data_IF_250052752114
#
_entry.id   IF_250052752114
#
_cell.length_a   1.000
_cell.length_b   1.000
_cell.length_c   1.000
_cell.angle_alpha   90.00
_cell.angle_beta   90.00
_cell.angle_gamma   90.00
#
_symmetry.space_group_name_H-M   'P 1'
#
loop_
_entity.id
_entity.type
_entity.pdbx_description
1 polymer ?
#
# COMPACT_ATOMS: atom_id res chain seq x y z
N UNK A 1 14.62 -10.86 9.35
CA UNK A 1 14.77 -10.48 8.22
C UNK A 1 13.99 -9.99 7.03
N UNK A 2 12.85 -10.04 7.50
CA UNK A 2 11.54 -9.66 6.47
C UNK A 2 11.80 -8.47 7.02
N UNK A 3 11.63 -7.41 7.47
CA UNK A 3 12.04 -6.49 7.85
C UNK A 3 12.77 -5.44 7.19
N UNK A 4 14.29 -6.43 7.41
CA UNK A 4 15.22 -6.09 6.47
C UNK A 4 15.04 -5.85 5.17
N UNK A 5 14.35 -7.26 4.71
CA UNK A 5 13.99 -7.36 2.98
C UNK A 5 12.95 -5.92 2.64
N UNK A 6 11.94 -5.91 3.34
CA UNK A 6 11.07 -4.73 2.95
C UNK A 6 11.91 -3.42 2.97
N UNK A 7 12.80 -3.14 3.78
CA UNK A 7 12.80 -1.67 3.87
C UNK A 7 14.20 -1.36 2.89
N UNK A 8 14.84 -2.50 2.81
CA UNK A 8 15.96 -2.73 1.35
C UNK A 8 15.26 -2.42 -0.27
N UNK A 9 13.94 -3.11 -0.25
CA UNK A 9 13.40 -2.93 -1.54
C UNK A 9 12.56 -1.90 -1.98
N UNK A 10 12.40 -1.50 -2.91
CA UNK A 10 11.39 -0.76 -3.86
C UNK A 10 10.54 -0.72 -3.95
N UNK A 11 9.73 -2.27 -4.03
CA UNK A 11 9.13 -2.44 -4.11
C UNK A 11 8.13 -4.07 -3.26
N UNK A 12 7.04 -4.40 -3.15
CA UNK A 12 6.79 -6.08 -2.94
C UNK A 12 5.50 -6.40 -3.34
N UNK A 13 5.53 -7.53 -4.20
CA UNK A 13 4.64 -8.14 -4.56
C UNK A 13 3.68 -9.05 -3.60
N UNK A 14 2.20 -8.79 -3.58
CA UNK A 14 1.58 -9.52 -2.45
C UNK A 14 0.14 -10.04 -3.27
N UNK A 15 0.39 -11.18 -4.03
CA UNK A 15 -1.03 -11.42 -4.90
C UNK A 15 -1.58 -12.46 -4.13
N UNK A 16 -2.13 -12.08 -2.79
CA UNK A 16 -2.99 -12.91 -2.11
C UNK A 16 -4.31 -12.86 -2.96
N UNK A 17 -4.48 -14.78 -2.85
CA UNK A 17 -6.12 -14.62 -2.81
C UNK A 17 -7.03 -14.73 -1.85
N UNK A 18 -6.95 -14.43 -0.53
CA UNK A 18 -7.46 -14.41 0.55
C UNK A 18 -6.45 -13.71 1.57
N UNK A 19 -6.85 -12.23 2.30
CA UNK A 19 -5.79 -11.78 3.19
C UNK A 19 -6.86 -11.17 3.93
N UNK A 20 -7.31 -11.67 5.48
CA UNK A 20 -8.54 -10.97 5.90
C UNK A 20 -7.40 -9.75 6.47
N UNK A 21 -6.60 -9.46 6.94
CA UNK A 21 -5.74 -8.41 7.62
C UNK A 21 -4.61 -7.87 6.59
N UNK A 22 -3.93 -8.72 6.73
CA UNK A 22 -2.38 -8.68 6.20
C UNK A 22 -1.81 -7.01 7.06
N UNK A 23 -0.52 -7.51 7.61
CA UNK A 23 0.81 -6.48 7.98
C UNK A 23 1.08 -5.93 6.97
N UNK A 24 2.05 -7.46 5.98
CA UNK A 24 2.83 -6.53 5.04
C UNK A 24 3.00 -5.49 4.45
N UNK A 25 1.68 -5.56 3.62
CA UNK A 25 1.30 -3.98 3.10
C UNK A 25 1.85 -2.72 3.49
N UNK A 26 1.34 -3.17 5.41
CA UNK A 26 1.30 -1.66 6.02
C UNK A 26 2.88 -1.48 6.36
N UNK A 27 3.94 -2.79 6.49
CA UNK A 27 5.05 -2.49 7.12
C UNK A 27 5.63 -1.88 5.17
N UNK A 28 5.41 -2.19 3.96
CA UNK A 28 5.61 -1.63 3.02
C UNK A 28 5.63 -0.11 2.79
N UNK A 29 3.85 0.39 3.01
CA UNK A 29 3.85 1.47 3.36
C UNK A 29 4.72 2.42 4.35
N UNK A 30 4.64 2.04 5.37
CA UNK A 30 6.20 2.30 6.15
C UNK A 30 7.44 2.46 5.76
N UNK A 31 7.76 1.83 5.34
CA UNK A 31 9.32 1.94 4.59
C UNK A 31 9.48 2.31 3.73
N UNK A 32 8.17 2.60 2.78
CA UNK A 32 8.21 3.51 1.17
C UNK A 32 8.52 2.83 0.40
N UNK A 33 8.47 1.28 0.54
CA UNK A 33 8.44 -0.41 -0.45
C UNK A 33 6.89 -0.79 -0.69
N UNK A 34 6.88 0.33 -2.07
CA UNK A 34 5.51 0.29 -2.74
C UNK A 34 4.90 -0.72 -3.05
N UNK A 35 3.93 -1.47 -2.11
CA UNK A 35 2.75 -2.35 -2.19
C UNK A 35 2.49 -2.75 -3.45
N UNK A 36 2.91 -3.40 -4.54
CA UNK A 36 1.71 -4.52 -5.55
C UNK A 36 0.77 -5.36 -5.01
N UNK A 37 -0.77 -5.32 -4.63
CA UNK A 37 -1.82 -5.99 -4.04
C UNK A 37 -2.68 -6.44 -4.86
N UNK A 38 -3.07 -7.79 -4.25
CA UNK A 38 -4.46 -8.20 -4.57
C UNK A 38 -5.35 -7.56 -4.39
N UNK A 39 -6.35 -7.37 -4.88
CA UNK A 39 -7.72 -6.34 -4.49
C UNK A 39 -8.46 -7.82 -3.37
N UNK A 40 -8.00 -7.65 -2.31
CA UNK A 40 -8.77 -8.57 -1.84
C UNK A 40 -8.56 -8.16 -0.29
N UNK A 41 -9.51 -8.40 0.94
CA UNK A 41 -9.84 -7.76 2.26
C UNK A 41 -8.90 -6.44 2.37
N UNK A 42 -8.41 -5.99 3.53
CA UNK A 42 -7.68 -4.81 4.03
C UNK A 42 -6.18 -4.17 3.30
N UNK A 43 -6.10 -5.26 2.70
CA UNK A 43 -5.26 -4.64 1.20
C UNK A 43 -5.44 -3.57 0.03
N UNK A 44 -7.20 -4.23 -0.37
CA UNK A 44 -8.38 -3.31 -0.93
C UNK A 44 -8.75 -1.77 -0.36
N UNK A 45 -8.17 -1.58 1.25
CA UNK A 45 -8.35 -0.52 2.06
C UNK A 45 -7.53 0.46 2.23
N UNK A 46 -6.43 -0.07 1.97
CA UNK A 46 -4.99 0.06 2.77
C UNK A 46 -3.96 0.98 1.93
N UNK A 47 -4.37 0.34 0.42
CA UNK A 47 -3.12 0.54 -0.75
C UNK A 47 -3.68 1.50 -1.53
N UNK A 48 -4.07 2.73 -1.74
CA UNK A 48 -4.37 3.58 -2.89
C UNK A 48 -3.44 2.87 -4.22
N UNK A 49 -4.19 3.18 -5.18
CA UNK A 49 -3.85 2.59 -6.23
C UNK A 49 -3.00 3.49 -7.18
N UNK A 50 -2.16 2.91 -7.79
CA UNK A 50 -1.95 4.46 -8.82
C UNK A 50 -2.43 4.52 -10.04
N UNK A 51 -3.30 5.26 -10.48
CA UNK A 51 -4.22 5.11 -10.95
C UNK A 51 -3.53 7.05 -11.22
N UNK A 52 -4.46 7.20 -12.42
CA UNK A 52 -4.49 8.93 -12.70
C UNK A 52 -4.79 9.87 -11.85
N UNK A 53 -5.42 9.52 -11.67
CA UNK A 53 -6.61 10.73 -10.45
C UNK A 53 -5.83 10.37 -9.16
N UNK A 54 -5.39 9.35 -8.52
CA UNK A 54 -4.75 9.49 -7.82
C UNK A 54 -2.64 9.88 -7.44
N UNK A 55 -2.48 9.58 -8.81
CA UNK A 55 -1.22 10.30 -9.13
C UNK A 55 -0.94 12.02 -9.61
N UNK A 56 -2.54 12.44 -10.31
CA UNK A 56 -2.55 13.16 -10.16
C UNK A 56 -2.73 14.13 -8.65
N UNK A 57 -3.40 13.68 -7.82
CA UNK A 57 -3.84 14.19 -6.72
C UNK A 57 -2.22 13.78 -5.55
N UNK A 58 -0.91 13.29 -5.40
CA UNK A 58 -0.20 12.44 -5.33
C UNK A 58 -0.40 11.60 -4.00
N UNK A 59 -1.89 10.89 -4.24
CA UNK A 59 -1.94 10.28 -3.15
C UNK A 59 -1.65 8.80 -3.21
N UNK A 60 -1.20 8.59 -4.62
CA UNK A 60 -1.31 6.95 -4.90
C UNK A 60 0.10 6.92 -3.71
N UNK A 61 -0.10 5.44 -3.25
CA UNK A 61 0.67 4.55 -2.68
C UNK A 61 1.12 3.44 -2.69
N UNK A 62 0.67 2.91 -3.63
CA UNK A 62 1.23 1.67 -4.29
C UNK A 62 -0.05 1.19 -5.87
N UNK A 63 0.15 -0.45 -5.79
CA UNK A 63 -0.55 -0.86 -7.07
C UNK A 63 -1.70 -1.64 -6.33
N UNK A 64 -2.78 -1.88 -7.16
CA UNK A 64 -3.99 -2.17 -6.76
C UNK A 64 -4.31 -3.40 -8.08
N UNK A 65 -4.56 -4.72 -8.11
CA UNK A 65 -4.86 -5.82 -9.10
C UNK A 65 -5.76 -6.45 -9.04
N UNK A 66 -7.09 -6.66 -9.68
CA UNK A 66 -7.80 -7.50 -9.18
C UNK A 66 -7.56 -9.23 -10.37
N UNK A 67 -6.91 -9.08 -11.11
CA UNK A 67 -6.85 -10.48 -11.86
C UNK A 67 -5.36 -11.52 -11.12
N UNK A 68 -5.64 -12.16 -10.22
CA UNK A 68 -4.49 -12.89 -9.74
C UNK A 68 -4.05 -14.28 -10.50
N UNK A 69 -4.20 -14.12 -11.88
CA UNK A 69 -4.09 -14.82 -12.60
C UNK A 69 -1.96 -14.72 -13.30
N UNK A 70 -1.39 -15.78 -13.99
CA UNK A 70 -0.26 -14.99 -14.18
C UNK A 70 0.02 -13.85 -15.14
N UNK A 71 -1.18 -13.95 -15.39
CA UNK A 71 -1.15 -12.27 -16.73
C UNK A 71 -1.52 -11.64 -16.07
N UNK A 72 -2.43 -11.05 -15.20
CA UNK A 72 -2.73 -10.29 -13.86
C UNK A 72 -1.63 -9.64 -13.18
N UNK A 73 -0.87 -10.77 -12.77
CA UNK A 73 0.36 -10.79 -11.97
C UNK A 73 1.31 -9.89 -13.40
N UNK A 74 1.86 -10.58 -14.18
CA UNK A 74 2.71 -9.99 -15.04
C UNK A 74 1.87 -8.27 -15.03
N UNK A 75 0.71 -8.22 -15.39
CA UNK A 75 0.56 -6.97 -15.72
C UNK A 75 1.14 -5.72 -15.15
N UNK A 76 0.67 -5.96 -13.77
CA UNK A 76 0.96 -5.51 -12.48
C UNK A 76 2.54 -5.37 -11.89
N UNK A 77 3.49 -6.26 -12.44
CA UNK A 77 4.64 -5.90 -12.36
C UNK A 77 5.09 -5.01 -13.55
N UNK A 78 3.94 -5.14 -14.79
CA UNK A 78 4.53 -4.26 -15.81
C UNK A 78 4.20 -2.66 -15.38
N UNK A 79 3.38 -2.59 -14.45
CA UNK A 79 2.81 -1.12 -14.32
C UNK A 79 4.05 -0.92 -13.29
N UNK A 80 4.27 -1.94 -12.08
CA UNK A 80 5.88 -1.46 -11.20
C UNK A 80 6.83 -0.42 -12.05
N UNK A 81 7.11 -1.56 -13.27
CA UNK A 81 8.11 -0.89 -13.65
C UNK A 81 8.45 0.34 -14.34
N UNK A 82 6.96 0.50 -15.20
CA UNK A 82 6.83 1.36 -16.04
C UNK A 82 6.79 2.95 -15.15
N UNK A 83 6.26 2.51 -13.83
CA UNK A 83 5.88 3.61 -12.88
C UNK A 83 7.88 4.16 -12.06
N UNK A 84 8.51 3.02 -11.83
CA UNK A 84 9.96 3.02 -11.07
C UNK A 84 10.49 3.77 -12.30
N UNK A 85 10.43 3.80 -13.70
CA UNK A 85 11.20 5.00 -14.62
C UNK A 85 11.01 6.14 -14.38
N UNK A 86 10.06 7.02 -13.74
CA UNK A 86 9.80 8.05 -13.93
C UNK A 86 10.16 8.10 -11.96
N UNK A 87 11.59 8.39 -11.48
CA UNK A 87 11.87 8.58 -10.22
C UNK A 87 11.22 9.61 -10.15
N UNK A 88 10.97 10.71 -10.38
CA UNK A 88 10.08 11.73 -9.56
C UNK A 88 8.73 11.16 -8.86
N UNK A 89 7.96 10.57 -9.91
CA UNK A 89 6.79 10.50 -9.58
C UNK A 89 6.64 9.44 -8.55
N UNK A 90 7.73 8.16 -8.61
CA UNK A 90 8.42 6.99 -7.76
C UNK A 90 8.37 7.83 -6.45
N UNK A 91 8.93 8.58 -5.75
CA UNK A 91 9.06 9.39 -4.70
C UNK A 91 8.23 10.03 -4.22
N UNK A 92 7.19 10.38 -5.07
CA UNK A 92 6.25 11.72 -4.61
C UNK A 92 5.20 10.15 -4.23
N UNK A 93 5.33 8.81 -4.67
CA UNK A 93 4.32 7.63 -3.95
C UNK A 93 5.24 7.07 -2.76
N UNK A 94 6.10 7.24 -2.89
CA UNK A 94 6.98 6.62 -1.57
C UNK A 94 6.77 7.72 -0.28
N UNK A 95 6.42 8.73 -0.39
CA UNK A 95 6.46 10.27 0.51
C UNK A 95 4.76 9.95 0.60
N UNK A 96 3.80 9.62 -0.21
CA UNK A 96 2.48 9.29 0.47
C UNK A 96 2.05 8.05 1.17
N UNK A 97 2.89 7.27 0.95
CA UNK A 97 3.19 5.74 1.84
C UNK A 97 3.30 5.98 2.88
N UNK A 98 4.67 6.38 2.99
CA UNK A 98 5.18 6.95 4.17
C UNK A 98 4.02 7.37 5.17
N UNK A 99 3.82 8.27 5.16
CA UNK A 99 2.56 9.47 5.23
C UNK A 99 1.16 8.32 5.73
N UNK A 100 0.72 7.64 4.97
CA UNK A 100 -0.19 7.19 5.28
C UNK A 100 -0.36 6.38 6.74
N UNK A 101 -2.27 6.90 7.06
CA UNK A 101 -1.74 6.69 8.81
C UNK A 101 -2.49 5.47 9.25
N UNK A 102 -1.77 4.53 9.55
CA UNK A 102 -1.46 3.37 9.68
C UNK A 102 -1.19 2.57 11.10
N UNK A 103 -0.63 3.89 11.51
CA UNK A 103 -0.33 3.81 13.02
C UNK A 103 -1.88 4.01 14.36
N UNK A 104 -1.34 3.27 15.64
CA UNK A 104 -2.31 3.35 16.49
C UNK A 104 -2.68 4.92 17.15
N UNK A 105 -1.60 6.03 16.54
CA UNK A 105 -2.00 7.06 17.25
C UNK A 105 -3.24 7.68 16.39
N UNK A 106 -3.69 7.30 15.58
CA UNK A 106 -5.10 7.90 14.46
C UNK A 106 -6.42 6.81 15.38
N UNK A 107 -5.77 5.41 15.59
CA UNK A 107 -7.03 4.59 15.79
C UNK A 107 -7.34 4.73 17.38
N UNK A 108 -6.28 4.99 18.18
CA UNK A 108 -6.36 5.07 19.18
C UNK A 108 -7.21 6.01 20.01
N UNK A 109 -7.02 7.35 18.96
CA UNK A 109 -8.15 8.78 18.86
C UNK A 109 -9.73 8.20 19.17
N UNK A 110 -9.98 7.20 17.94
CA UNK A 110 -11.21 6.48 17.92
C UNK A 110 -11.66 5.56 19.16
N UNK A 111 -10.72 5.15 19.68
CA UNK A 111 -10.87 4.40 20.85
C UNK A 111 -11.37 5.22 21.74
N UNK A 112 -10.48 6.43 22.43
CA UNK A 112 -10.32 7.12 23.20
C UNK A 112 -12.08 7.89 23.19
N UNK A 113 -12.57 8.10 21.68
CA UNK A 113 -14.06 9.40 21.66
C UNK A 113 -14.85 8.12 21.72
N UNK A 114 -14.97 7.05 21.54
CA UNK A 114 -16.08 5.97 21.77
C UNK A 114 -16.23 5.89 23.57
N UNK A 115 -15.00 5.50 24.26
CA UNK A 115 -14.84 5.73 25.43
C UNK A 115 -15.55 6.67 26.11
N UNK A 116 -15.10 7.63 25.99
CA UNK A 116 -15.67 8.95 26.39
C UNK A 116 -17.50 9.57 26.23
N UNK A 117 -17.83 8.89 24.73
CA UNK A 117 -19.15 8.83 24.82
C UNK A 117 -20.26 7.62 25.72
N UNK A 118 -19.40 6.56 26.53
CA UNK A 118 -20.26 5.82 27.21
C UNK A 118 -20.06 6.37 28.73
N UNK A 119 -19.40 7.25 29.18
CA UNK A 119 -19.11 7.98 30.62
C UNK A 119 -20.17 8.99 30.57
#
# INVERSE_FOLDING_TARGET
LSHLLQAGSDAILIPSRFEPCGLTQLYGLRYGTLPAVARTGCQADTVIDANLAALSAKAASGFVFDDISGIGVANVIDRVIAAYSDQKQWQSMQRAAMRHPVGWDVSAKGYRDLYADLV
#
